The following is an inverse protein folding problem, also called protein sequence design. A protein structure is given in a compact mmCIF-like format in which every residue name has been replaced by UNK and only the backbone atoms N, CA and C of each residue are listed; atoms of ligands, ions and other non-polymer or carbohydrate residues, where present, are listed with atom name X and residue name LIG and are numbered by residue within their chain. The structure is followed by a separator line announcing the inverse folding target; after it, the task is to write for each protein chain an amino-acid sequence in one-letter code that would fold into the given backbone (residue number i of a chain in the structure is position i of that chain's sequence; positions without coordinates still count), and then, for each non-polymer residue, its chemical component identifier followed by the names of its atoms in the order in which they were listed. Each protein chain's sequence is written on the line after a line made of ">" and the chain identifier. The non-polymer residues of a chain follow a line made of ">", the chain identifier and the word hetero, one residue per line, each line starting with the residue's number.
data_IF_083100460059
#
_entry.id   IF_083100460059
#
_cell.length_a   1.000
_cell.length_b   1.000
_cell.length_c   1.000
_cell.angle_alpha   90.00
_cell.angle_beta   90.00
_cell.angle_gamma   90.00
#
_symmetry.space_group_name_H-M   'P 1'
#
loop_
_entity.id
_entity.type
_entity.pdbx_description
1 polymer ?
#
# COMPACT_ATOMS: atom_id res chain seq x y z
N UNK A 1 11.84 14.55 10.97
CA UNK A 1 10.72 15.22 9.88
C UNK A 1 12.10 14.84 8.59
N UNK A 2 12.79 15.58 8.48
CA UNK A 2 13.88 15.34 7.26
C UNK A 2 14.29 14.45 7.12
N UNK A 3 14.67 13.35 7.77
CA UNK A 3 15.09 11.89 7.30
C UNK A 3 14.36 11.12 6.71
N UNK A 4 12.55 10.92 6.98
CA UNK A 4 11.94 10.50 6.20
C UNK A 4 11.46 10.86 5.39
N UNK A 5 11.48 11.96 4.66
CA UNK A 5 11.32 12.84 3.47
C UNK A 5 12.44 12.70 2.65
N UNK A 6 13.77 12.32 3.09
CA UNK A 6 14.77 11.79 2.10
C UNK A 6 14.85 10.01 2.05
N UNK A 7 13.96 9.59 2.73
CA UNK A 7 13.52 8.29 2.69
C UNK A 7 12.71 7.93 1.17
N UNK A 8 11.53 8.35 1.44
CA UNK A 8 10.82 8.79 0.49
C UNK A 8 10.97 9.23 -0.86
N UNK A 9 12.38 10.29 -0.57
CA UNK A 9 13.11 11.02 -2.10
C UNK A 9 13.74 9.97 -2.34
N UNK A 10 14.37 8.90 -1.91
CA UNK A 10 14.96 8.02 -2.36
C UNK A 10 14.53 6.36 -2.86
N UNK A 11 13.62 6.35 -2.42
CA UNK A 11 12.51 5.42 -3.13
C UNK A 11 12.06 5.88 -4.26
N UNK A 12 11.74 7.33 -4.21
CA UNK A 12 10.81 7.91 -5.24
C UNK A 12 12.05 7.88 -6.80
N UNK A 13 13.53 8.20 -6.39
CA UNK A 13 14.45 8.57 -7.58
C UNK A 13 14.71 6.87 -8.11
N UNK A 14 14.62 5.91 -6.99
CA UNK A 14 14.33 4.43 -7.54
C UNK A 14 13.73 3.48 -8.17
N UNK A 15 12.08 4.28 -7.84
CA UNK A 15 10.97 3.87 -8.71
C UNK A 15 11.28 4.07 -9.96
N UNK A 16 11.63 5.27 -10.15
CA UNK A 16 11.69 6.21 -11.16
C UNK A 16 12.82 6.13 -12.10
N UNK A 17 13.74 5.51 -11.63
CA UNK A 17 15.01 4.92 -12.50
C UNK A 17 14.48 3.37 -13.01
N UNK A 18 13.68 2.55 -12.27
CA UNK A 18 13.49 1.40 -12.42
C UNK A 18 12.59 1.30 -13.84
N UNK A 19 11.27 2.34 -14.17
CA UNK A 19 10.75 2.39 -14.81
C UNK A 19 11.51 2.97 -16.09
N UNK A 20 12.30 4.22 -15.61
CA UNK A 20 13.19 4.48 -17.04
C UNK A 20 13.64 3.11 -17.40
N UNK A 21 14.11 2.74 -17.15
CA UNK A 21 15.45 1.17 -17.67
C UNK A 21 13.98 0.11 -17.94
N UNK A 22 13.33 -0.36 -17.68
CA UNK A 22 12.03 -1.08 -18.13
C UNK A 22 11.69 -0.56 -19.37
N UNK A 23 11.15 1.08 -19.99
CA UNK A 23 11.05 1.14 -21.05
C UNK A 23 12.65 0.99 -22.41
N UNK A 24 13.67 1.45 -21.34
CA UNK A 24 14.61 0.99 -22.49
C UNK A 24 14.71 -0.90 -22.88
N UNK A 25 14.72 -1.49 -21.52
CA UNK A 25 14.79 -2.68 -21.89
C UNK A 25 13.54 -3.13 -22.70
N UNK A 26 12.15 -2.40 -22.22
CA UNK A 26 11.25 -3.04 -23.49
C UNK A 26 10.98 -2.49 -24.66
N UNK A 27 12.47 -1.68 -25.64
CA UNK A 27 12.79 -1.92 -26.85
C UNK A 27 12.32 -3.42 -27.47
N UNK A 28 11.03 -4.04 -28.04
CA UNK A 28 10.83 -4.83 -28.79
C UNK A 28 10.95 -6.05 -27.82
N UNK A 29 10.14 -6.72 -27.21
CA UNK A 29 9.71 -8.12 -27.23
C UNK A 29 10.07 -8.65 -28.58
N UNK A 30 11.07 -9.75 -28.77
CA UNK A 30 11.53 -10.75 -29.71
C UNK A 30 10.32 -11.39 -30.09
N UNK A 31 10.28 -11.07 -31.61
CA UNK A 31 8.67 -11.44 -32.56
C UNK A 31 7.95 -12.64 -31.45
N UNK A 32 8.24 -13.52 -31.18
CA UNK A 32 7.86 -14.64 -30.68
C UNK A 32 6.79 -14.18 -29.63
N UNK A 33 7.07 -13.24 -28.54
CA UNK A 33 6.42 -13.08 -27.37
C UNK A 33 5.68 -11.39 -27.31
N UNK A 34 5.62 -10.85 -28.55
CA UNK A 34 4.51 -10.10 -29.02
C UNK A 34 3.02 -10.17 -28.07
N UNK A 35 2.86 -11.53 -28.58
CA UNK A 35 1.13 -12.02 -28.19
C UNK A 35 1.41 -11.70 -26.47
N UNK A 36 2.39 -11.11 -25.27
CA UNK A 36 2.58 -11.22 -24.34
C UNK A 36 2.38 -9.48 -23.96
N UNK A 37 2.38 -9.05 -24.98
CA UNK A 37 2.78 -7.55 -24.37
C UNK A 37 1.32 -7.05 -23.49
N UNK A 38 0.28 -7.34 -24.03
CA UNK A 38 -0.66 -7.14 -23.22
C UNK A 38 -0.76 -7.57 -21.23
N UNK A 39 -0.41 -8.33 -21.36
CA UNK A 39 0.16 -9.53 -20.00
C UNK A 39 1.38 -8.57 -19.20
N UNK A 40 2.62 -8.07 -20.11
CA UNK A 40 3.48 -7.21 -19.09
C UNK A 40 2.86 -5.83 -18.65
N UNK A 41 2.12 -5.34 -19.56
CA UNK A 41 1.24 -3.95 -19.39
C UNK A 41 0.49 -4.07 -17.88
N UNK A 42 0.04 -5.26 -17.57
CA UNK A 42 -1.21 -5.97 -16.22
C UNK A 42 0.09 -6.50 -15.24
N UNK A 43 1.29 -6.68 -15.60
CA UNK A 43 2.10 -6.99 -14.42
C UNK A 43 2.68 -5.82 -13.96
N UNK A 44 2.56 -4.85 -14.38
CA UNK A 44 3.27 -3.71 -14.04
C UNK A 44 2.27 -2.73 -13.37
N UNK A 45 0.98 -2.52 -13.63
CA UNK A 45 -0.10 -2.52 -12.69
C UNK A 45 -0.31 -3.15 -11.85
N UNK A 46 -0.47 -4.19 -11.56
CA UNK A 46 -0.60 -5.32 -10.53
C UNK A 46 0.50 -5.26 -9.37
N UNK A 47 1.78 -4.73 -9.58
CA UNK A 47 2.99 -4.16 -8.92
C UNK A 47 2.70 -2.75 -8.33
N UNK A 48 2.20 -1.69 -9.21
CA UNK A 48 1.70 -0.45 -8.39
C UNK A 48 0.23 -0.81 -7.37
N UNK A 49 -0.76 -1.85 -7.86
CA UNK A 49 -1.75 -1.46 -7.41
C UNK A 49 -1.72 -2.83 -5.83
N UNK A 50 -0.36 -3.57 -5.78
CA UNK A 50 -0.14 -4.39 -4.46
C UNK A 50 0.22 -3.53 -3.17
N UNK A 51 1.66 -2.16 -3.92
CA UNK A 51 1.82 -1.19 -3.40
C UNK A 51 0.57 -0.24 -2.94
N UNK A 52 -0.49 0.28 -3.57
CA UNK A 52 -1.52 0.81 -3.11
C UNK A 52 -2.09 0.46 -1.79
N UNK A 53 -2.38 -1.10 -2.13
CA UNK A 53 -3.02 -1.61 -1.29
C UNK A 53 -2.62 -1.75 0.07
N UNK A 54 -0.99 -1.81 0.11
CA UNK A 54 -0.48 -1.60 1.42
C UNK A 54 -0.68 -0.07 2.39
N UNK A 55 -0.97 0.52 1.48
CA UNK A 55 -1.69 1.91 1.95
C UNK A 55 -3.17 1.63 2.55
N UNK A 56 -4.03 1.37 2.11
CA UNK A 56 -5.12 0.89 2.32
C UNK A 56 -5.27 -0.45 3.26
N UNK A 57 -4.59 -1.19 3.40
CA UNK A 57 -4.10 -2.16 4.47
C UNK A 57 -4.10 -1.61 5.88
N UNK A 58 -2.82 -0.36 5.96
CA UNK A 58 -2.40 0.06 6.97
C UNK A 58 -3.44 1.53 7.58
N UNK A 59 -4.43 1.83 6.59
CA UNK A 59 -5.22 2.24 7.65
C UNK A 59 -6.46 1.69 7.78
N UNK A 60 -6.53 0.12 7.12
CA UNK A 60 -8.06 -0.44 8.04
C UNK A 60 -7.45 -0.75 8.79
N UNK A 61 -6.27 -1.05 8.98
CA UNK A 61 -5.82 -1.64 10.54
C UNK A 61 -5.72 -0.61 11.90
N UNK A 62 -5.89 0.52 11.32
CA UNK A 62 -5.65 1.34 12.21
C UNK A 62 -6.96 1.53 12.98
N UNK A 63 -8.06 1.70 12.11
CA UNK A 63 -9.40 1.49 12.38
C UNK A 63 -9.74 0.23 12.95
N UNK A 64 -9.38 -0.65 13.09
CA UNK A 64 -9.84 -2.12 13.61
C UNK A 64 -9.15 -2.05 15.15
N UNK A 65 -8.51 -1.21 15.38
CA UNK A 65 -7.39 -0.77 16.76
C UNK A 65 -8.39 0.20 17.31
N UNK A 66 -8.79 1.37 16.46
CA UNK A 66 -9.64 2.34 17.48
C UNK A 66 -11.03 1.73 17.54
N UNK A 67 -11.25 1.08 17.01
CA UNK A 67 -12.72 0.20 17.32
C UNK A 67 -12.74 0.04 18.38
N UNK A 68 -11.88 -1.39 18.60
CA UNK A 68 -11.78 -2.24 20.12
C UNK A 68 -11.16 -1.30 21.11
N UNK A 69 -10.69 -0.14 20.97
CA UNK A 69 -10.45 0.97 22.07
C UNK A 69 -11.51 1.41 22.72
N UNK A 70 -12.57 2.40 21.70
CA UNK A 70 -13.82 2.68 22.15
C UNK A 70 -14.80 1.59 22.63
N UNK A 71 -14.49 0.24 22.20
CA UNK A 71 -15.92 -0.97 22.60
C UNK A 71 -15.25 -1.23 23.83
N UNK A 72 -14.47 -1.33 24.46
CA UNK A 72 -13.49 -1.22 25.76
C UNK A 72 -14.31 -0.39 26.97
N UNK A 73 -13.89 0.96 26.11
CA UNK A 73 -14.37 2.07 27.01
C UNK A 73 -15.65 1.83 27.67
N UNK A 74 -16.75 2.02 26.34
CA UNK A 74 -18.45 2.08 26.70
C UNK A 74 -18.61 0.41 27.64
N UNK A 75 -17.97 -0.43 27.37
CA UNK A 75 -18.24 -1.67 28.46
C UNK A 75 -17.69 -1.37 29.66
N UNK A 76 -16.85 -0.77 30.09
CA UNK A 76 -16.05 -0.20 31.36
C UNK A 76 -17.72 0.65 31.42
N UNK A 77 -17.74 1.98 30.97
CA UNK A 77 -18.64 2.94 31.17
C UNK A 77 -19.47 2.35 31.62
N UNK A 78 -20.59 1.36 31.11
CA UNK A 78 -21.91 0.71 31.10
C UNK A 78 -21.52 0.01 32.63
N UNK A 79 -20.43 -1.30 32.92
CA UNK A 79 -20.53 -1.84 34.09
C UNK A 79 -20.41 -0.79 34.86
N UNK A 80 -19.78 0.41 34.77
CA UNK A 80 -19.85 1.53 36.36
C UNK A 80 -21.09 2.23 36.35
N UNK A 81 -22.15 1.89 35.13
CA UNK A 81 -23.17 2.48 35.59
C UNK A 81 -24.55 1.48 36.06
N UNK A 82 -24.31 0.33 35.64
CA UNK A 82 -25.12 -0.57 36.37
C UNK A 82 -24.34 -1.16 37.85
N UNK A 83 -23.19 -0.78 38.19
CA UNK A 83 -22.66 -1.15 39.02
C UNK A 83 -23.43 -0.01 40.21
N UNK A 84 -23.99 0.95 40.14
CA UNK A 84 -24.15 2.30 41.19
C UNK A 84 -25.74 2.51 40.85
N UNK A 85 -26.39 1.10 40.06
CA UNK A 85 -27.85 1.40 40.87
C UNK A 85 -28.37 -0.13 41.06
#
# INVERSE_FOLDING_TARGET
>A
MFVMLNILNLICICFNFAFYSSSFFFTKLPKAYVFLNPIIDVMLIITLFSFLLAFVWQVAISFRRDFEYYSRIIHDLFKIKNSNN
#
